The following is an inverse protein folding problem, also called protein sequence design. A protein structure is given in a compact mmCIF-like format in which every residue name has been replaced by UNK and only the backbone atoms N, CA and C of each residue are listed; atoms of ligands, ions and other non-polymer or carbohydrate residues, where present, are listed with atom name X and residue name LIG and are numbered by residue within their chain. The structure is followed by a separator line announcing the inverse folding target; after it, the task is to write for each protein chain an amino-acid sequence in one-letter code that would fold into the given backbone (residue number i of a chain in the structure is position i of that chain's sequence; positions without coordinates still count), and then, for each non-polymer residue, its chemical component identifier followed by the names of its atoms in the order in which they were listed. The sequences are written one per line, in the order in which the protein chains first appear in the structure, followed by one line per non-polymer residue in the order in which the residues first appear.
data_IF_480395211728
#
_entry.id   IF_480395211728
#
_cell.length_a   1.000
_cell.length_b   1.000
_cell.length_c   1.000
_cell.angle_alpha   90.00
_cell.angle_beta   90.00
_cell.angle_gamma   90.00
#
_symmetry.space_group_name_H-M   'P 1'
#
loop_
_entity.id
_entity.type
_entity.pdbx_description
1 polymer ?
#
# COMPACT_ATOMS: atom_id res chain seq x y z
N UNK A 1 -5.59 18.20 -16.38
CA UNK A 1 -4.36 17.69 -16.87
C UNK A 1 -3.51 18.90 -16.83
N UNK A 2 -2.29 18.56 -16.11
CA UNK A 2 -1.19 18.89 -15.52
C UNK A 2 -0.59 19.27 -17.01
N UNK A 3 0.11 20.56 -17.70
CA UNK A 3 0.94 20.56 -18.50
C UNK A 3 2.47 20.33 -17.87
N UNK A 4 2.47 18.87 -17.60
CA UNK A 4 4.09 18.81 -17.17
C UNK A 4 4.36 18.00 -18.81
N UNK A 5 4.64 18.88 -19.74
CA UNK A 5 5.45 18.38 -20.67
C UNK A 5 6.81 17.77 -19.91
N UNK A 6 6.71 16.47 -20.09
CA UNK A 6 7.84 15.84 -19.51
C UNK A 6 9.15 15.73 -20.81
N UNK A 7 10.10 16.56 -21.24
CA UNK A 7 10.40 16.84 -21.93
C UNK A 7 11.76 17.07 -21.62
N UNK A 8 12.46 16.15 -21.56
CA UNK A 8 14.05 16.09 -21.28
C UNK A 8 15.31 16.51 -22.13
N UNK A 9 14.76 17.03 -23.53
CA UNK A 9 15.82 17.61 -24.49
C UNK A 9 16.40 19.12 -24.01
N UNK A 10 17.55 18.92 -24.48
CA UNK A 10 18.57 19.93 -23.95
C UNK A 10 18.65 20.24 -22.09
N UNK A 11 18.52 19.09 -21.29
CA UNK A 11 18.53 19.34 -19.99
C UNK A 11 19.57 18.44 -19.24
N UNK A 12 20.92 18.90 -18.43
CA UNK A 12 21.53 17.93 -17.96
C UNK A 12 21.33 17.85 -16.43
N UNK A 13 21.45 16.77 -15.56
CA UNK A 13 21.32 17.06 -14.03
C UNK A 13 22.15 16.18 -13.90
N UNK A 14 23.22 17.25 -12.64
CA UNK A 14 24.25 16.86 -12.17
C UNK A 14 24.04 16.68 -10.52
N UNK A 15 24.80 15.62 -9.60
CA UNK A 15 24.82 15.46 -8.40
C UNK A 15 25.70 14.72 -8.13
N UNK A 16 26.90 15.58 -6.71
CA UNK A 16 27.30 14.56 -5.65
C UNK A 16 26.68 13.59 -5.25
N UNK A 17 27.22 11.90 -5.22
CA UNK A 17 27.25 11.28 -4.26
C UNK A 17 27.96 10.69 -3.75
N UNK A 18 27.77 10.05 -2.30
CA UNK A 18 28.49 9.26 -1.26
C UNK A 18 27.77 7.75 -0.91
N UNK A 19 28.67 7.49 -0.49
CA UNK A 19 28.33 5.95 -0.49
C UNK A 19 29.38 5.19 0.78
N UNK A 20 28.77 5.10 1.90
CA UNK A 20 28.98 4.15 2.83
C UNK A 20 28.87 2.69 3.40
N UNK A 21 29.46 1.85 3.93
CA UNK A 21 29.03 0.32 4.40
C UNK A 21 29.31 -0.35 3.15
N UNK A 22 28.52 -1.60 2.87
CA UNK A 22 28.48 -2.29 1.72
C UNK A 22 27.70 -1.65 0.69
N UNK A 23 28.61 -1.21 -0.56
CA UNK A 23 27.84 -0.26 -1.55
C UNK A 23 27.12 -1.69 -2.34
N UNK A 24 25.70 -1.22 -2.82
CA UNK A 24 25.05 -2.00 -3.49
C UNK A 24 25.63 -1.34 -5.05
N UNK A 25 25.46 -2.47 -5.75
CA UNK A 25 25.80 -2.46 -7.21
C UNK A 25 24.46 -1.81 -7.87
N UNK A 26 24.38 -0.52 -8.28
CA UNK A 26 23.48 0.21 -9.31
C UNK A 26 22.95 -0.63 -10.89
N UNK A 27 22.24 -2.25 -10.47
CA UNK A 27 22.13 -2.85 -11.55
C UNK A 27 20.33 -3.44 -11.20
N UNK A 28 19.88 -3.14 -12.27
CA UNK A 28 18.41 -3.69 -12.31
C UNK A 28 18.28 -4.07 -13.21
N UNK A 29 17.68 -5.53 -13.20
CA UNK A 29 16.84 -6.72 -13.57
C UNK A 29 15.98 -6.56 -14.14
N UNK A 30 15.03 -5.30 -14.46
CA UNK A 30 13.69 -4.70 -14.78
C UNK A 30 13.44 -4.97 -16.36
N UNK A 31 12.82 -5.02 -16.19
CA UNK A 31 12.04 -5.81 -17.94
C UNK A 31 11.66 -3.74 -19.12
N UNK A 32 11.97 -3.17 -17.55
CA UNK A 32 12.06 -1.73 -18.59
C UNK A 32 13.23 -1.18 -18.71
N UNK A 33 13.61 -0.21 -19.68
CA UNK A 33 15.07 0.11 -19.93
C UNK A 33 15.44 1.18 -18.40
N UNK A 34 16.44 0.61 -18.06
CA UNK A 34 17.11 1.68 -16.85
C UNK A 34 18.32 2.15 -17.38
N UNK A 35 18.36 3.71 -16.76
CA UNK A 35 19.72 4.46 -16.68
C UNK A 35 20.77 3.38 -15.36
N UNK A 36 21.47 3.04 -15.52
CA UNK A 36 22.11 2.31 -14.49
C UNK A 36 23.52 3.03 -14.46
N UNK A 37 23.54 3.34 -13.11
CA UNK A 37 25.15 4.38 -13.02
C UNK A 37 25.88 3.47 -11.95
N UNK A 38 26.66 2.82 -12.68
CA UNK A 38 27.41 2.06 -11.53
C UNK A 38 28.66 3.22 -10.89
N UNK A 39 28.69 3.17 -9.59
CA UNK A 39 29.86 3.24 -9.26
C UNK A 39 30.84 2.99 -9.06
N UNK A 40 32.15 2.97 -9.13
CA UNK A 40 33.57 2.58 -9.64
C UNK A 40 33.24 1.81 -8.23
N UNK A 41 33.17 0.38 -8.18
CA UNK A 41 33.27 -0.57 -7.09
C UNK A 41 34.38 -1.07 -6.26
N UNK A 42 33.85 -0.11 -4.98
CA UNK A 42 35.13 -0.83 -4.14
C UNK A 42 33.96 -1.20 -2.87
N UNK A 43 33.74 -2.41 -2.45
CA UNK A 43 32.85 -2.94 -1.25
C UNK A 43 33.06 -2.41 -0.04
N UNK A 44 33.58 -1.13 0.23
CA UNK A 44 33.69 -0.29 1.55
C UNK A 44 33.31 1.19 1.32
N UNK A 45 32.78 1.67 0.31
CA UNK A 45 32.73 2.80 0.09
C UNK A 45 33.08 3.81 -1.70
N UNK A 46 32.24 4.75 -1.38
CA UNK A 46 32.95 5.88 -2.70
C UNK A 46 32.30 6.86 -2.54
N UNK A 47 33.40 7.75 -3.43
CA UNK A 47 32.33 9.49 -3.53
C UNK A 47 32.33 9.81 -5.05
N UNK A 48 31.90 10.70 -5.55
CA UNK A 48 32.13 11.24 -7.13
C UNK A 48 30.85 12.14 -7.57
N UNK A 49 31.29 12.65 -8.83
CA UNK A 49 30.15 13.46 -9.08
C UNK A 49 29.33 12.90 -10.57
N UNK A 50 28.32 12.71 -10.43
CA UNK A 50 27.38 12.42 -11.76
C UNK A 50 26.63 13.28 -12.34
N UNK A 51 26.82 13.19 -14.26
CA UNK A 51 26.80 14.54 -14.84
C UNK A 51 25.93 13.73 -15.73
N UNK A 52 24.67 13.93 -15.79
CA UNK A 52 23.69 13.02 -17.03
C UNK A 52 23.62 13.63 -18.00
N UNK A 53 23.45 13.98 -19.49
CA UNK A 53 22.94 14.78 -19.67
C UNK A 53 21.91 13.75 -21.32
N UNK A 54 20.80 14.50 -20.85
CA UNK A 54 19.84 13.91 -21.47
C UNK A 54 19.84 13.35 -23.11
N UNK A 55 20.43 14.65 -24.05
CA UNK A 55 20.58 14.45 -25.37
C UNK A 55 21.41 13.50 -25.74
N UNK A 56 22.41 13.34 -24.58
CA UNK A 56 23.30 12.19 -24.93
C UNK A 56 23.28 10.94 -24.26
N UNK A 57 22.18 10.54 -24.35
CA UNK A 57 22.04 9.06 -23.72
C UNK A 57 21.83 8.08 -24.64
N UNK A 58 22.21 6.97 -24.34
CA UNK A 58 22.24 5.75 -24.69
C UNK A 58 21.81 4.03 -24.20
N UNK A 59 20.68 3.45 -25.24
CA UNK A 59 20.54 2.38 -24.64
C UNK A 59 21.70 1.22 -25.12
N UNK A 60 21.93 -0.11 -24.16
CA UNK A 60 23.13 -0.58 -23.91
C UNK A 60 24.42 -0.17 -23.17
N UNK A 61 25.59 -0.89 -23.23
CA UNK A 61 26.42 -0.83 -22.15
C UNK A 61 27.44 -0.06 -22.72
N UNK A 62 27.53 -0.36 -24.29
CA UNK A 62 28.82 -0.26 -25.29
C UNK A 62 28.22 -0.05 -26.82
N UNK A 63 28.57 0.89 -27.10
CA UNK A 63 28.11 0.94 -29.04
C UNK A 63 28.97 -0.17 -29.53
N UNK A 64 29.78 -1.24 -29.16
CA UNK A 64 30.59 -2.13 -29.83
C UNK A 64 30.61 -3.24 -28.87
N UNK A 65 30.05 -4.66 -29.70
CA UNK A 65 30.18 -5.95 -28.46
C UNK A 65 31.39 -6.75 -29.46
N UNK A 66 31.60 -7.51 -28.68
CA UNK A 66 32.33 -8.93 -28.87
C UNK A 66 31.58 -9.67 -29.25
N UNK A 67 32.00 -10.59 -30.24
CA UNK A 67 31.26 -11.21 -30.88
C UNK A 67 32.41 -12.65 -31.48
N UNK A 68 31.98 -13.61 -31.55
CA UNK A 68 33.01 -14.69 -31.97
C UNK A 68 32.17 -15.84 -32.87
N UNK A 69 31.54 -15.34 -33.92
CA UNK A 69 31.08 -16.44 -34.28
C UNK A 69 32.20 -17.23 -35.25
N UNK A 70 32.15 -18.72 -34.82
CA UNK A 70 33.11 -19.40 -35.62
C UNK A 70 34.41 -19.81 -35.70
N UNK A 71 34.71 -19.03 -34.45
CA UNK A 71 36.02 -18.85 -33.48
C UNK A 71 37.15 -17.94 -33.95
N UNK A 72 37.17 -16.80 -34.77
CA UNK A 72 37.15 -15.70 -34.61
C UNK A 72 36.61 -14.20 -34.01
N UNK A 73 36.97 -13.84 -33.35
CA UNK A 73 36.42 -13.12 -32.48
C UNK A 73 36.47 -11.41 -33.19
N UNK A 74 35.87 -10.64 -33.25
CA UNK A 74 35.72 -9.59 -33.68
C UNK A 74 34.49 -8.51 -33.04
N UNK A 75 35.11 -7.12 -32.71
CA UNK A 75 34.11 -6.26 -32.33
C UNK A 75 33.22 -5.29 -33.28
N UNK A 76 32.03 -5.59 -33.09
CA UNK A 76 30.61 -5.44 -33.77
C UNK A 76 29.71 -4.78 -33.46
N UNK A 77 29.43 -3.40 -34.43
CA UNK A 77 28.48 -2.33 -33.48
C UNK A 77 27.01 -3.51 -33.10
N UNK A 78 26.84 -2.81 -31.64
CA UNK A 78 26.25 -2.91 -30.84
C UNK A 78 24.37 -2.87 -31.39
N UNK A 79 23.85 -3.63 -31.82
CA UNK A 79 22.34 -2.84 -31.74
C UNK A 79 21.59 -2.52 -30.90
N UNK A 80 21.91 -2.65 -29.70
CA UNK A 80 21.32 -2.64 -28.41
C UNK A 80 21.40 -0.71 -27.48
N UNK A 81 22.69 -0.16 -28.89
CA UNK A 81 23.52 0.88 -28.80
C UNK A 81 22.45 1.93 -29.47
N UNK A 82 21.33 2.07 -29.25
CA UNK A 82 20.23 3.18 -29.77
C UNK A 82 20.22 4.31 -28.75
N UNK A 83 19.93 5.37 -29.37
CA UNK A 83 20.10 6.89 -28.96
C UNK A 83 18.26 6.77 -28.41
N UNK A 84 18.48 7.34 -26.80
CA UNK A 84 17.67 7.37 -26.27
C UNK A 84 16.69 8.72 -26.22
N UNK A 85 15.17 8.72 -27.02
CA UNK A 85 15.26 10.25 -27.36
C UNK A 85 14.19 10.95 -25.62
N UNK A 86 15.20 12.09 -25.77
CA UNK A 86 14.78 12.38 -24.32
C UNK A 86 13.39 13.11 -23.85
N UNK A 87 12.75 13.61 -25.00
CA UNK A 87 11.48 14.07 -24.70
C UNK A 87 10.45 12.49 -24.99
N UNK A 88 10.89 11.61 -24.82
CA UNK A 88 10.30 10.09 -24.66
C UNK A 88 10.50 9.81 -22.72
N UNK A 89 11.20 10.31 -22.23
CA UNK A 89 11.85 10.09 -20.66
C UNK A 89 10.43 10.09 -19.86
N UNK A 90 9.59 9.21 -19.69
CA UNK A 90 8.78 9.60 -18.57
C UNK A 90 9.16 9.19 -17.21
N UNK A 91 10.27 8.65 -16.86
CA UNK A 91 10.66 8.81 -15.41
C UNK A 91 12.06 8.46 -14.87
N UNK A 92 12.93 8.92 -14.07
CA UNK A 92 14.29 8.20 -13.92
C UNK A 92 14.30 7.58 -12.32
N UNK A 93 15.04 7.02 -12.27
CA UNK A 93 14.45 5.72 -11.10
C UNK A 93 16.15 5.45 -10.72
N UNK A 94 16.40 5.52 -9.45
CA UNK A 94 17.57 4.72 -8.77
C UNK A 94 17.39 3.82 -8.28
N UNK A 95 18.21 2.84 -8.58
CA UNK A 95 17.92 1.55 -7.77
C UNK A 95 19.56 1.53 -7.17
N UNK A 96 18.86 0.45 -6.04
CA UNK A 96 20.48 0.16 -5.44
C UNK A 96 20.06 -1.51 -5.12
N UNK A 97 20.99 -2.08 -5.58
CA UNK A 97 20.97 -3.63 -5.22
C UNK A 97 22.60 -3.94 -4.47
N UNK A 98 22.10 -5.34 -3.25
CA UNK A 98 23.40 -5.40 -2.99
C UNK A 98 24.16 -5.95 -3.54
N UNK A 99 26.03 -5.79 -3.68
CA UNK A 99 26.87 -6.75 -4.31
C UNK A 99 26.62 -8.13 -4.33
N UNK A 100 26.05 -8.76 -3.72
CA UNK A 100 25.66 -10.24 -3.47
C UNK A 100 24.60 -10.75 -3.50
N UNK A 101 23.58 -9.90 -4.48
CA UNK A 101 22.16 -10.08 -4.57
C UNK A 101 22.17 -10.99 -6.13
N UNK A 102 21.31 -12.12 -5.44
CA UNK A 102 21.38 -12.86 -6.69
C UNK A 102 19.95 -13.65 -6.82
N UNK A 103 19.03 -13.32 -8.04
CA UNK A 103 17.41 -13.41 -8.18
C UNK A 103 17.02 -14.87 -7.75
N UNK A 104 18.14 -15.99 -7.82
CA UNK A 104 17.82 -17.42 -6.76
C UNK A 104 18.25 -17.73 -5.50
N UNK A 105 18.82 -16.25 -4.55
CA UNK A 105 19.49 -16.88 -2.91
C UNK A 105 18.77 -16.56 -2.42
N UNK A 106 17.60 -15.68 -2.84
CA UNK A 106 16.58 -15.38 -1.68
C UNK A 106 17.25 -13.97 -0.42
N UNK A 107 16.81 -14.12 0.59
CA UNK A 107 17.51 -12.53 1.60
C UNK A 107 18.91 -13.02 2.06
N UNK A 108 19.48 -12.09 2.19
CA UNK A 108 20.54 -12.05 2.74
C UNK A 108 20.56 -13.19 4.33
N UNK A 109 20.81 -13.81 5.11
CA UNK A 109 21.01 -13.80 6.35
C UNK A 109 21.37 -12.31 7.38
N UNK A 110 22.30 -11.84 6.83
CA UNK A 110 22.61 -10.60 7.63
C UNK A 110 22.43 -9.41 7.04
N UNK A 111 21.55 -8.44 8.02
CA UNK A 111 21.35 -7.32 7.52
C UNK A 111 22.90 -6.22 7.47
N UNK A 112 23.24 -6.45 6.55
CA UNK A 112 24.25 -5.48 6.17
C UNK A 112 23.93 -3.78 6.26
N UNK A 113 24.27 -2.81 7.13
CA UNK A 113 24.03 -1.58 6.64
C UNK A 113 24.56 -0.70 5.77
N UNK A 114 24.08 -0.10 5.12
CA UNK A 114 25.12 0.79 3.91
C UNK A 114 23.93 2.48 3.76
N UNK A 115 24.55 3.12 3.54
CA UNK A 115 24.28 5.05 3.50
C UNK A 115 24.74 5.31 2.29
N UNK A 116 23.74 5.69 1.45
CA UNK A 116 23.62 6.30 -0.34
C UNK A 116 23.63 7.69 0.44
N UNK A 117 24.40 8.90 0.16
CA UNK A 117 23.97 10.55 -0.10
C UNK A 117 23.80 10.97 -1.19
N UNK A 118 22.89 11.70 -1.24
CA UNK A 118 23.30 12.55 -2.62
C UNK A 118 22.91 14.18 -1.91
N UNK A 119 24.39 14.94 -3.05
CA UNK A 119 24.08 16.23 -2.32
C UNK A 119 24.13 17.04 -3.57
N UNK A 120 24.25 18.13 -3.74
CA UNK A 120 24.44 18.98 -4.80
C UNK A 120 24.17 18.99 -5.89
N UNK A 121 22.88 18.81 -6.06
CA UNK A 121 22.13 18.06 -7.46
C UNK A 121 21.98 20.20 -7.88
N UNK A 122 22.10 19.85 -9.00
CA UNK A 122 21.53 20.84 -10.59
C UNK A 122 21.29 20.64 -11.57
N UNK A 123 20.45 21.24 -11.76
CA UNK A 123 19.70 20.75 -13.72
C UNK A 123 19.87 22.21 -14.12
N UNK A 124 20.28 22.10 -15.62
CA UNK A 124 20.72 23.09 -15.95
C UNK A 124 20.12 22.87 -17.55
N UNK A 125 19.96 23.80 -18.37
CA UNK A 125 19.61 23.44 -19.76
C UNK A 125 17.79 23.74 -20.23
N UNK A 126 16.90 23.82 -20.66
CA UNK A 126 15.36 24.10 -21.11
C UNK A 126 14.35 23.55 -20.53
N UNK A 127 14.76 22.79 -19.07
CA UNK A 127 13.34 22.33 -17.77
C UNK A 127 12.82 23.44 -17.82
N UNK A 128 11.75 24.05 -18.69
CA UNK A 128 10.63 24.63 -17.81
C UNK A 128 9.93 23.49 -16.74
N UNK A 129 10.38 23.66 -15.42
CA UNK A 129 9.45 23.61 -14.65
C UNK A 129 8.27 24.36 -14.57
N UNK A 130 7.26 24.03 -14.77
CA UNK A 130 6.01 25.06 -15.12
C UNK A 130 5.86 25.96 -13.96
N UNK A 131 6.19 27.16 -14.41
CA UNK A 131 5.93 28.54 -13.82
C UNK A 131 4.63 28.62 -13.22
N UNK A 132 4.38 28.93 -12.23
CA UNK A 132 3.55 29.44 -10.83
C UNK A 132 1.77 29.03 -12.05
N UNK A 133 0.98 27.97 -11.44
CA UNK A 133 -0.64 28.10 -11.36
C UNK A 133 -0.71 29.12 -10.83
N UNK A 134 -1.57 30.28 -11.99
CA UNK A 134 -2.34 31.11 -11.60
C UNK A 134 -2.85 30.57 -10.05
N UNK A 135 -2.99 31.49 -9.02
CA UNK A 135 -2.94 30.90 -7.48
C UNK A 135 -4.80 30.29 -7.66
N UNK A 136 -4.72 29.18 -7.32
CA UNK A 136 -5.69 28.26 -7.53
C UNK A 136 -6.89 28.38 -6.49
N UNK A 137 -8.15 28.61 -6.17
CA UNK A 137 -9.05 28.92 -4.94
C UNK A 137 -8.69 27.67 -4.50
N UNK A 138 -8.34 27.90 -3.07
CA UNK A 138 -8.55 26.77 -2.20
C UNK A 138 -9.60 25.57 -1.94
N UNK A 139 -9.53 24.40 -2.61
CA UNK A 139 -10.83 24.22 -2.45
C UNK A 139 -11.08 22.64 -1.18
N UNK A 140 -12.24 22.74 -1.05
CA UNK A 140 -12.82 21.65 0.14
C UNK A 140 -12.85 20.03 -0.37
N UNK A 141 -12.65 20.22 -1.84
CA UNK A 141 -12.51 18.43 -2.00
C UNK A 141 -11.48 18.00 -0.91
N UNK A 142 -11.64 17.14 -0.85
CA UNK A 142 -10.95 15.97 0.04
C UNK A 142 -10.02 15.28 -1.10
N UNK A 143 -8.67 14.95 -1.14
CA UNK A 143 -7.94 14.05 -1.74
C UNK A 143 -8.09 12.07 -1.54
N UNK A 144 -8.02 11.06 -2.05
CA UNK A 144 -7.20 10.23 -2.11
C UNK A 144 -6.14 10.00 -2.86
N UNK A 145 -5.33 9.57 -2.08
CA UNK A 145 -3.78 8.80 -2.72
C UNK A 145 -3.52 7.69 -1.74
N UNK A 146 -2.44 6.95 -2.97
CA UNK A 146 -2.08 5.97 -2.34
C UNK A 146 -0.85 5.83 -1.85
N UNK A 147 -0.04 5.33 -0.78
CA UNK A 147 1.32 5.29 -0.96
C UNK A 147 2.29 4.72 -1.61
N UNK A 148 1.57 3.26 -2.61
CA UNK A 148 2.45 2.68 -3.18
C UNK A 148 2.44 3.82 -4.17
N UNK A 149 1.61 4.69 -5.23
CA UNK A 149 1.62 5.38 -5.95
C UNK A 149 2.36 6.60 -6.26
N UNK A 150 2.77 7.19 -4.79
CA UNK A 150 3.25 8.06 -4.84
C UNK A 150 4.76 8.15 -4.04
N UNK A 151 5.04 7.09 -3.29
CA UNK A 151 6.31 7.29 -2.48
C UNK A 151 7.82 7.28 -3.66
N UNK A 152 7.71 6.53 -5.09
CA UNK A 152 8.47 7.05 -5.70
C UNK A 152 8.73 8.40 -5.95
N UNK A 153 8.50 9.35 -5.92
CA UNK A 153 8.28 10.57 -5.69
C UNK A 153 8.66 11.75 -4.51
N UNK A 154 9.26 12.52 -4.17
CA UNK A 154 9.59 13.16 -2.85
C UNK A 154 8.74 13.36 -2.55
N UNK A 155 8.31 13.48 -0.86
CA UNK A 155 7.41 13.90 -0.20
C UNK A 155 6.91 15.50 -0.51
N UNK A 156 8.20 16.09 -0.88
CA UNK A 156 7.91 17.54 -0.98
C UNK A 156 7.09 17.90 -1.91
N UNK A 157 7.56 17.48 -3.23
CA UNK A 157 7.06 17.38 -4.87
C UNK A 157 5.86 16.72 -4.45
N UNK A 158 5.52 15.60 -4.07
CA UNK A 158 3.96 15.46 -4.03
C UNK A 158 3.07 16.30 -2.62
N UNK A 159 3.52 17.07 -1.93
CA UNK A 159 2.82 18.29 -0.89
C UNK A 159 2.47 19.30 -2.18
N UNK A 160 3.97 19.80 -2.64
CA UNK A 160 3.90 20.80 -3.74
C UNK A 160 2.90 20.74 -4.57
N UNK A 161 2.45 19.96 -5.26
CA UNK A 161 1.02 19.13 -6.41
C UNK A 161 -0.08 19.43 -5.64
N UNK A 162 -0.39 19.31 -4.50
CA UNK A 162 -1.25 19.40 -4.02
C UNK A 162 -1.83 20.74 -3.27
N UNK A 163 -0.67 21.43 -3.14
CA UNK A 163 -0.82 23.09 -2.76
C UNK A 163 -1.24 23.77 -4.43
N UNK A 164 -0.43 23.37 -4.77
CA UNK A 164 -0.42 23.89 -6.49
C UNK A 164 -2.24 23.96 -6.91
N UNK A 165 -2.78 22.73 -6.28
CA UNK A 165 -4.10 22.26 -7.29
C UNK A 165 -5.06 23.02 -5.69
N UNK A 166 -4.61 23.58 -4.72
CA UNK A 166 -5.13 24.53 -4.09
C UNK A 166 -5.96 23.25 -3.01
N UNK A 167 -5.53 21.98 -3.04
CA UNK A 167 -6.28 20.94 -2.10
C UNK A 167 -5.80 21.52 -0.17
N UNK A 168 -5.81 21.84 0.33
CA UNK A 168 -5.89 21.95 2.16
C UNK A 168 -6.45 21.40 2.74
N UNK A 169 -7.24 20.30 2.40
CA UNK A 169 -8.60 19.96 3.39
C UNK A 169 -7.95 18.85 4.00
N UNK A 170 -8.46 17.61 3.32
CA UNK A 170 -7.59 16.19 4.22
C UNK A 170 -7.10 15.60 2.83
N UNK A 171 -6.66 14.33 3.06
CA UNK A 171 -6.27 13.79 2.50
C UNK A 171 -6.32 12.09 2.97
N UNK A 172 -6.71 11.31 2.27
CA UNK A 172 -6.94 9.44 2.65
C UNK A 172 -5.91 9.47 2.12
N UNK A 173 -4.95 8.93 2.73
CA UNK A 173 -3.52 8.25 2.34
C UNK A 173 -4.38 6.45 2.99
N UNK A 174 -4.19 5.60 1.74
CA UNK A 174 -4.26 4.61 0.97
C UNK A 174 -2.84 3.67 1.86
N UNK A 175 -2.37 2.76 2.94
CA UNK A 175 -0.93 2.19 2.92
C UNK A 175 -1.76 0.97 3.19
N UNK A 176 -0.70 0.48 2.26
CA UNK A 176 -1.08 -1.43 2.37
C UNK A 176 0.06 -1.97 3.35
N UNK A 177 -0.42 -2.99 4.06
CA UNK A 177 0.85 -3.48 5.39
C UNK A 177 2.30 -4.21 4.30
N UNK A 178 2.19 -4.29 3.19
CA UNK A 178 2.93 -5.34 2.16
C UNK A 178 4.36 -4.46 2.51
N UNK A 179 4.61 -3.43 2.17
CA UNK A 179 5.43 -2.36 1.61
C UNK A 179 6.77 -1.88 2.72
N UNK A 180 5.58 -1.75 3.85
CA UNK A 180 6.13 -0.96 4.87
C UNK A 180 6.54 -2.02 6.39
N UNK A 181 6.20 -3.26 7.11
CA UNK A 181 6.61 -4.13 7.62
C UNK A 181 7.91 -4.57 7.43
N UNK A 182 8.97 -4.74 8.17
CA UNK A 182 10.16 -5.09 8.34
C UNK A 182 10.35 -6.64 8.26
N UNK A 183 10.63 -7.08 7.30
CA UNK A 183 10.39 -9.00 6.81
C UNK A 183 12.04 -9.39 7.46
N UNK A 184 11.84 -10.67 8.43
CA UNK A 184 13.03 -11.35 8.31
C UNK A 184 12.61 -12.92 8.32
N UNK A 185 14.36 -13.42 8.16
CA UNK A 185 13.98 -14.67 8.38
C UNK A 185 14.50 -15.48 9.26
N UNK A 186 14.04 -16.46 9.44
CA UNK A 186 14.45 -16.90 10.90
C UNK A 186 14.71 -18.96 10.09
N UNK A 187 15.69 -19.25 9.61
CA UNK A 187 16.19 -20.37 8.46
C UNK A 187 15.06 -20.06 7.49
N UNK A 188 14.10 -21.08 6.90
CA UNK A 188 12.94 -21.20 5.77
C UNK A 188 11.88 -20.47 6.22
N UNK A 189 11.89 -19.94 7.25
CA UNK A 189 10.75 -18.93 8.26
C UNK A 189 10.64 -17.81 7.78
N UNK A 190 9.88 -17.36 7.24
CA UNK A 190 9.26 -15.61 7.52
C UNK A 190 8.71 -15.05 8.80
N UNK A 191 9.28 -14.43 9.54
CA UNK A 191 8.91 -13.61 10.62
C UNK A 191 8.72 -12.18 10.02
N UNK A 192 7.66 -11.48 10.39
CA UNK A 192 7.44 -10.04 11.00
C UNK A 192 7.76 -9.40 12.13
N UNK A 193 8.10 -8.38 12.29
CA UNK A 193 8.17 -7.77 13.68
C UNK A 193 7.13 -7.09 14.16
N UNK A 194 6.56 -7.70 15.12
CA UNK A 194 5.32 -6.82 15.50
C UNK A 194 5.44 -6.12 16.91
N UNK A 195 6.30 -5.73 16.81
CA UNK A 195 6.85 -4.92 18.15
C UNK A 195 7.26 -3.27 17.39
N UNK A 196 7.69 -3.45 15.93
CA UNK A 196 8.02 -2.64 15.07
C UNK A 196 8.04 -2.55 13.34
N UNK A 197 6.56 -2.39 12.98
CA UNK A 197 6.33 -2.89 11.98
C UNK A 197 6.77 -2.28 10.42
N UNK A 198 7.86 -1.03 10.57
CA UNK A 198 7.95 0.03 9.38
C UNK A 198 9.23 -0.65 9.19
N UNK A 199 10.14 -0.45 8.12
CA UNK A 199 11.42 -0.54 7.53
C UNK A 199 11.44 0.98 7.60
N UNK A 200 12.62 1.18 7.63
CA UNK A 200 13.30 3.02 8.06
C UNK A 200 13.13 3.57 6.72
N UNK A 201 12.85 3.56 5.57
CA UNK A 201 12.75 3.81 4.14
C UNK A 201 11.32 4.72 4.08
N UNK A 202 10.28 3.69 4.04
CA UNK A 202 9.00 3.67 4.85
C UNK A 202 8.52 5.17 5.76
N UNK A 203 9.28 5.04 7.22
CA UNK A 203 9.45 5.54 8.21
C UNK A 203 10.00 7.11 7.94
N UNK A 204 10.74 7.33 6.94
CA UNK A 204 11.75 8.42 6.73
C UNK A 204 10.61 9.34 5.69
N UNK A 205 10.41 8.32 4.86
CA UNK A 205 10.01 9.16 3.76
C UNK A 205 7.72 9.00 4.66
N UNK A 206 7.64 8.49 5.15
CA UNK A 206 6.13 8.89 4.89
C UNK A 206 5.62 9.89 6.29
N UNK A 207 7.32 9.83 7.40
CA UNK A 207 7.16 10.88 8.43
C UNK A 207 7.75 12.44 7.98
N UNK A 208 8.20 12.84 6.89
CA UNK A 208 8.39 13.68 5.94
C UNK A 208 7.26 14.52 5.39
N UNK A 209 6.38 13.77 4.56
CA UNK A 209 5.50 13.81 4.04
C UNK A 209 3.81 14.62 5.09
N UNK A 210 3.94 13.60 5.86
CA UNK A 210 3.44 14.60 6.97
C UNK A 210 3.42 16.08 7.74
N UNK A 211 4.87 15.96 8.20
CA UNK A 211 5.11 17.15 8.51
C UNK A 211 4.99 18.40 7.56
N UNK A 212 5.16 18.01 6.07
CA UNK A 212 5.20 18.74 4.83
C UNK A 212 3.47 19.37 4.65
N UNK A 213 2.36 18.02 5.07
CA UNK A 213 1.33 18.55 5.21
C UNK A 213 0.83 19.23 6.23
N UNK A 214 1.13 19.01 7.50
CA UNK A 214 0.82 19.57 8.48
C UNK A 214 1.10 21.17 8.68
N UNK A 215 2.44 21.44 8.00
CA UNK A 215 2.78 22.46 7.65
C UNK A 215 1.65 23.48 6.55
N UNK A 216 1.15 22.67 5.67
CA UNK A 216 0.49 23.41 4.73
C UNK A 216 -0.73 23.43 5.32
N UNK A 217 -1.46 22.61 6.47
CA UNK A 217 -3.01 22.92 6.85
C UNK A 217 -3.96 21.49 6.58
N UNK A 218 -3.02 20.66 5.95
CA UNK A 218 -3.92 19.36 5.98
C UNK A 218 -3.65 18.59 6.50
N UNK A 219 -4.89 17.78 6.87
CA UNK A 219 -5.34 16.74 7.40
C UNK A 219 -5.38 15.72 7.14
N UNK A 220 -4.53 14.40 7.27
CA UNK A 220 -4.73 12.56 6.83
C UNK A 220 -5.50 11.56 7.65
N UNK A 221 -6.18 10.86 6.79
CA UNK A 221 -6.59 9.82 7.06
C UNK A 221 -5.77 8.41 6.89
N UNK A 222 -5.22 8.00 7.67
CA UNK A 222 -4.40 6.70 7.63
C UNK A 222 -5.30 5.69 6.96
N UNK A 223 -5.51 5.16 5.95
CA UNK A 223 -6.45 4.03 5.56
C UNK A 223 -5.63 2.81 5.54
N UNK A 224 -5.76 1.89 6.30
CA UNK A 224 -5.11 0.61 6.41
C UNK A 224 -5.87 -0.85 5.85
N UNK A 225 -5.27 -1.74 5.00
CA UNK A 225 -5.98 -2.38 4.66
C UNK A 225 -5.30 -3.56 5.15
N UNK A 226 -6.36 -4.71 5.04
CA UNK A 226 -5.74 -6.08 5.54
C UNK A 226 -5.66 -7.20 4.41
N UNK A 227 -5.14 -6.66 3.29
CA UNK A 227 -4.23 -7.21 2.32
C UNK A 227 -2.90 -7.33 2.87
N UNK A 228 -2.15 -8.42 2.50
CA UNK A 228 -0.54 -8.39 2.42
C UNK A 228 -0.05 -9.26 1.69
N UNK A 229 0.84 -9.02 0.58
CA UNK A 229 1.52 -9.41 -0.47
C UNK A 229 2.96 -10.60 0.58
N UNK A 230 2.52 -12.03 0.22
CA UNK A 230 3.60 -12.53 1.15
C UNK A 230 3.46 -12.93 2.48
N UNK A 231 2.60 -12.79 3.23
CA UNK A 231 2.80 -12.82 4.38
C UNK A 231 3.07 -14.21 4.96
N UNK A 232 3.26 -14.35 6.52
CA UNK A 232 3.63 -15.55 6.88
C UNK A 232 2.09 -16.64 6.66
N UNK A 233 2.48 -17.94 6.41
CA UNK A 233 1.16 -19.03 6.06
C UNK A 233 0.04 -18.77 6.65
N UNK A 234 0.30 -18.94 8.30
CA UNK A 234 -0.58 -19.31 9.42
C UNK A 234 -1.57 -17.93 9.51
N UNK A 235 -0.82 -16.58 8.74
CA UNK A 235 -1.70 -15.92 9.03
C UNK A 235 -2.90 -15.49 8.00
N UNK A 236 -2.71 -15.94 6.93
CA UNK A 236 -4.09 -16.20 5.99
C UNK A 236 -4.99 -16.58 6.01
N UNK A 237 -6.24 -15.83 5.86
CA UNK A 237 -7.47 -16.72 5.76
C UNK A 237 -7.50 -17.68 4.75
N UNK A 238 -8.06 -18.81 5.07
CA UNK A 238 -8.11 -20.23 4.37
C UNK A 238 -9.69 -20.84 3.87
N UNK A 239 -9.81 -20.99 2.85
CA UNK A 239 -10.94 -21.84 2.39
C UNK A 239 -10.66 -23.06 3.22
N UNK A 240 -12.11 -24.01 2.78
CA UNK A 240 -12.28 -25.53 3.68
C UNK A 240 -11.72 -26.25 2.94
N UNK A 241 -10.82 -26.16 2.06
CA UNK A 241 -9.34 -27.03 1.11
C UNK A 241 -8.15 -26.76 1.62
N UNK A 242 -8.10 -25.78 2.50
CA UNK A 242 -7.09 -24.98 2.86
C UNK A 242 -6.37 -23.63 1.85
N UNK A 243 -6.87 -23.68 1.25
CA UNK A 243 -6.25 -22.86 -0.07
C UNK A 243 -6.35 -21.07 0.58
N UNK A 244 -5.67 -20.54 0.46
CA UNK A 244 -5.50 -18.63 0.88
C UNK A 244 -6.67 -18.14 -0.07
N UNK A 245 -7.27 -17.51 1.10
CA UNK A 245 -7.73 -16.28 0.52
C UNK A 245 -7.02 -14.78 -0.25
N UNK A 246 -6.97 -14.60 -1.92
CA UNK A 246 -6.05 -14.16 -2.32
C UNK A 246 -6.86 -12.92 -2.97
N UNK A 247 -6.23 -11.67 -3.33
CA UNK A 247 -7.34 -10.57 -3.97
C UNK A 247 -6.56 -11.18 -5.40
N UNK A 248 -7.05 -10.18 -6.98
CA UNK A 248 -6.44 -10.59 -8.18
C UNK A 248 -5.42 -9.19 -8.51
N UNK A 249 -4.55 -8.69 -7.65
CA UNK A 249 -3.73 -7.51 -7.71
C UNK A 249 -2.55 -8.59 -8.42
N UNK A 250 -2.09 -8.13 -8.77
CA UNK A 250 -0.42 -8.63 -9.45
C UNK A 250 0.90 -7.92 -8.49
N UNK A 251 1.70 -8.15 -7.55
CA UNK A 251 1.26 -9.40 -6.66
C UNK A 251 0.34 -9.48 -6.23
N UNK A 252 -0.46 -10.83 -6.26
CA UNK A 252 -1.32 -11.37 -5.22
C UNK A 252 -1.90 -11.21 -4.03
N UNK A 253 -2.34 -10.12 -3.20
CA UNK A 253 -1.69 -10.16 -1.62
C UNK A 253 -3.10 -11.34 -1.41
N UNK A 254 -2.81 -11.73 -0.03
CA UNK A 254 -3.35 -12.48 0.54
C UNK A 254 -4.17 -11.77 1.85
N UNK A 255 -5.58 -12.42 1.76
CA UNK A 255 -6.46 -11.52 3.10
C UNK A 255 -5.93 -12.04 4.39
N UNK A 256 -5.36 -11.52 5.54
CA UNK A 256 -5.19 -11.90 6.99
C UNK A 256 -6.19 -12.13 7.74
N UNK A 257 -6.37 -13.22 8.55
CA UNK A 257 -7.41 -13.32 9.60
C UNK A 257 -6.53 -13.10 10.50
N UNK A 258 -7.69 -11.98 10.92
CA UNK A 258 -7.74 -11.06 12.12
C UNK A 258 -8.37 -11.80 13.44
N UNK A 259 -8.54 -13.01 13.57
CA UNK A 259 -8.37 -14.24 14.68
C UNK A 259 -6.78 -14.56 15.19
N UNK A 260 -6.50 -15.00 14.08
CA UNK A 260 -5.02 -15.10 14.16
C UNK A 260 -4.54 -13.93 16.13
N UNK A 261 -3.55 -14.37 16.14
CA UNK A 261 -2.77 -13.01 17.58
C UNK A 261 -1.31 -12.72 16.97
N UNK A 262 -0.86 -13.16 16.41
CA UNK A 262 0.24 -12.47 15.80
C UNK A 262 -0.07 -11.17 14.78
N UNK A 263 -1.24 -11.60 13.96
CA UNK A 263 -2.00 -10.90 12.81
C UNK A 263 -2.74 -9.53 13.81
N UNK A 264 -3.09 -9.60 14.94
CA UNK A 264 -3.70 -8.69 15.84
C UNK A 264 -2.72 -7.85 16.24
N UNK A 265 -1.51 -8.72 16.76
CA UNK A 265 -0.25 -7.58 17.49
C UNK A 265 0.77 -7.19 16.78
N UNK A 266 0.25 -7.93 15.27
CA UNK A 266 1.16 -6.53 13.64
C UNK A 266 0.36 -5.61 13.53
N UNK A 267 -0.95 -5.99 13.69
CA UNK A 267 -1.80 -4.58 13.58
C UNK A 267 -2.14 -3.73 14.80
N UNK A 268 -1.73 -4.27 15.74
CA UNK A 268 -1.43 -3.19 17.22
C UNK A 268 -0.44 -2.52 16.84
N UNK A 269 0.50 -2.85 16.95
CA UNK A 269 1.45 -2.02 16.16
C UNK A 269 1.60 -0.91 14.92
N UNK A 270 1.12 -1.44 13.97
CA UNK A 270 0.93 -0.96 13.00
C UNK A 270 0.11 0.83 13.09
N UNK A 271 -1.65 0.13 14.05
CA UNK A 271 -1.96 1.58 14.10
C UNK A 271 -1.28 2.44 14.78
N UNK A 272 -0.90 2.09 16.06
CA UNK A 272 -0.09 2.78 16.70
C UNK A 272 1.19 3.51 16.26
N UNK A 273 1.97 3.39 15.39
CA UNK A 273 3.69 3.24 14.81
C UNK A 273 2.67 4.65 14.09
N UNK A 274 1.80 4.71 13.19
CA UNK A 274 0.85 5.45 12.23
C UNK A 274 0.54 6.80 13.19
N UNK A 275 0.25 6.29 14.36
CA UNK A 275 -0.53 7.48 14.89
C UNK A 275 0.97 7.85 15.68
N UNK A 276 2.56 7.53 15.57
CA UNK A 276 3.20 8.12 16.25
C UNK A 276 3.93 9.34 15.51
N UNK A 277 3.82 8.56 14.33
CA UNK A 277 4.28 9.31 12.76
C UNK A 277 3.46 10.69 12.71
N UNK A 278 1.80 10.50 13.29
CA UNK A 278 1.22 11.80 13.11
C UNK A 278 1.46 12.22 14.68
N UNK A 279 1.56 11.97 15.56
CA UNK A 279 1.79 13.02 16.30
C UNK A 279 3.00 13.69 16.74
N UNK A 280 4.21 13.36 16.01
CA UNK A 280 5.79 13.37 15.66
C UNK A 280 5.58 14.54 15.07
N UNK A 281 4.52 14.45 13.76
CA UNK A 281 4.36 15.70 12.78
C UNK A 281 3.57 16.69 13.65
N UNK A 282 3.05 16.37 14.35
CA UNK A 282 2.46 17.57 15.20
C UNK A 282 0.21 17.05 14.71
N UNK A 283 0.34 16.08 14.14
CA UNK A 283 -1.18 15.77 13.65
C UNK A 283 -1.83 15.06 14.49
N UNK A 284 -3.36 15.62 14.18
CA UNK A 284 -4.12 14.16 15.11
C UNK A 284 -4.11 12.78 14.69
N UNK A 285 -3.60 11.93 15.00
CA UNK A 285 -3.30 10.75 14.40
C UNK A 285 -5.31 10.26 13.97
N UNK A 286 -5.55 10.04 12.60
CA UNK A 286 -6.84 9.15 12.01
C UNK A 286 -6.33 7.73 11.56
N UNK A 287 -7.22 7.06 11.96
CA UNK A 287 -6.92 5.77 11.28
C UNK A 287 -8.59 5.28 10.76
N UNK A 288 -8.63 4.32 9.61
CA UNK A 288 -8.87 4.21 9.44
C UNK A 288 -8.73 2.57 8.62
N UNK A 289 -9.39 1.82 9.49
CA UNK A 289 -9.41 0.38 8.71
C UNK A 289 -10.19 0.07 7.66
N UNK A 290 -9.51 -0.35 6.25
CA UNK A 290 -10.06 -0.78 5.35
C UNK A 290 -10.53 -1.97 5.55
N UNK A 291 -11.38 -2.99 4.94
CA UNK A 291 -10.93 -4.23 4.36
C UNK A 291 -11.36 -5.14 5.32
N UNK A 292 -11.78 -4.89 6.53
CA UNK A 292 -11.75 -5.74 7.56
C UNK A 292 -12.84 -7.37 7.10
N UNK A 293 -12.80 -7.59 6.42
CA UNK A 293 -13.43 -8.90 5.22
C UNK A 293 -12.67 -10.35 5.21
N UNK A 294 -13.96 -11.23 6.17
CA UNK A 294 -14.02 -12.25 5.74
C UNK A 294 -14.41 -12.42 4.31
N UNK A 295 -12.94 -13.16 3.34
CA UNK A 295 -12.96 -12.77 2.12
C UNK A 295 -13.54 -14.27 1.55
N UNK A 296 -13.86 -13.96 0.18
CA UNK A 296 -14.81 -14.94 -0.75
C UNK A 296 -13.91 -14.50 -2.06
N UNK A 297 -13.75 -16.11 -2.10
CA UNK A 297 -12.90 -16.39 -3.71
C UNK A 297 -14.25 -16.98 -4.78
N UNK A 298 -14.10 -15.28 -5.85
CA UNK A 298 -15.18 -15.35 -6.85
C UNK A 298 -14.41 -16.35 -7.85
N UNK A 299 -13.37 -16.22 -8.39
CA UNK A 299 -12.87 -16.71 -9.37
C UNK A 299 -12.07 -18.09 -9.29
N UNK A 300 -12.50 -19.36 -9.63
CA UNK A 300 -12.07 -21.12 -9.33
C UNK A 300 -13.03 -21.62 -8.73
N UNK A 301 -12.53 -22.58 -9.15
CA UNK A 301 -13.65 -24.19 -8.76
C UNK A 301 -14.24 -23.83 -7.60
N UNK A 302 -14.51 -23.10 -6.83
CA UNK A 302 -15.16 -23.00 -5.78
C UNK A 302 -16.11 -22.17 -4.93
N UNK A 303 -16.33 -20.61 -5.54
CA UNK A 303 -16.57 -19.70 -5.35
C UNK A 303 -16.88 -19.92 -3.35
N UNK A 304 -15.50 -19.83 -2.67
CA UNK A 304 -15.65 -20.73 -1.61
C UNK A 304 -15.37 -19.35 -0.42
N UNK A 305 -15.84 -19.10 0.44
CA UNK A 305 -15.40 -18.48 2.15
C UNK A 305 -14.55 -18.71 2.32
N UNK A 306 -13.36 -17.76 2.71
CA UNK A 306 -11.76 -18.28 3.59
C UNK A 306 -12.46 -18.14 5.15
N UNK A 307 -13.42 -18.79 6.20
CA UNK A 307 -13.72 -18.69 6.69
C UNK A 307 -12.32 -19.95 7.94
N UNK A 308 -11.60 -20.80 7.51
CA UNK A 308 -11.36 -21.74 7.89
C UNK A 308 -9.54 -22.15 8.35
N UNK A 309 -9.12 -20.95 8.23
CA UNK A 309 -7.83 -20.88 8.80
C UNK A 309 -7.68 -21.72 10.78
N UNK A 310 -6.45 -22.19 10.72
CA UNK A 310 -5.82 -22.84 12.28
C UNK A 310 -6.47 -22.02 13.25
N UNK A 311 -6.57 -20.71 13.60
CA UNK A 311 -6.74 -20.12 14.31
C UNK A 311 -8.19 -19.10 14.81
N UNK A 312 -9.14 -19.73 13.54
CA UNK A 312 -10.34 -19.26 13.47
C UNK A 312 -11.18 -20.79 13.76
N UNK A 313 -11.06 -21.30 13.41
CA UNK A 313 -11.32 -22.98 13.67
C UNK A 313 -10.92 -23.37 15.43
N UNK A 314 -9.69 -23.20 15.56
CA UNK A 314 -9.62 -23.34 17.11
C UNK A 314 -10.33 -22.67 17.93
N UNK A 315 -10.38 -20.93 18.03
CA UNK A 315 -11.04 -20.20 18.27
C UNK A 315 -12.79 -21.02 18.57
N UNK A 316 -13.17 -20.90 17.87
CA UNK A 316 -14.48 -21.35 17.38
C UNK A 316 -14.89 -22.71 18.57
N UNK A 317 -13.84 -23.92 17.76
CA UNK A 317 -13.73 -25.26 19.01
C UNK A 317 -13.72 -24.80 20.12
N UNK A 318 -13.05 -23.67 20.57
CA UNK A 318 -12.84 -23.65 22.09
C UNK A 318 -13.93 -22.80 22.93
N UNK A 319 -14.81 -21.91 22.35
CA UNK A 319 -15.90 -21.34 22.49
C UNK A 319 -17.16 -22.49 22.95
N UNK A 320 -17.24 -23.33 22.17
CA UNK A 320 -18.28 -23.76 21.71
C UNK A 320 -18.57 -25.37 21.54
N UNK A 321 -17.02 -25.69 22.13
CA UNK A 321 -17.43 -27.26 22.41
C UNK A 321 -17.15 -28.43 21.21
N UNK A 322 -17.41 -27.68 19.83
CA UNK A 322 -17.28 -28.38 18.88
C UNK A 322 -17.14 -28.32 17.40
N UNK A 323 -16.77 -28.87 16.37
CA UNK A 323 -16.22 -28.11 15.19
C UNK A 323 -16.71 -27.35 14.18
N UNK A 324 -16.29 -26.25 13.90
CA UNK A 324 -16.94 -25.32 12.70
C UNK A 324 -17.70 -26.18 11.57
N UNK A 325 -19.14 -25.72 11.16
CA UNK A 325 -19.18 -26.10 10.13
C UNK A 325 -19.05 -25.92 9.00
N UNK A 326 -18.68 -26.58 7.99
CA UNK A 326 -17.88 -26.25 6.35
C UNK A 326 -18.62 -25.64 5.40
N UNK A 327 -19.07 -24.33 4.83
CA UNK A 327 -19.58 -24.07 4.17
C UNK A 327 -18.22 -23.98 2.97
N UNK A 328 -18.57 -24.98 2.05
CA UNK A 328 -17.39 -25.60 1.18
C UNK A 328 -17.79 -24.11 -0.23
N UNK A 329 -19.45 -23.63 -0.28
CA UNK A 329 -19.75 -22.92 -1.65
C UNK A 329 -20.52 -21.18 -0.67
N UNK A 330 -20.61 -20.58 -1.32
CA UNK A 330 -21.48 -19.16 -1.04
C UNK A 330 -22.86 -19.54 -0.85
N UNK A 331 -23.26 -20.68 -1.77
CA UNK A 331 -24.70 -20.98 -2.43
C UNK A 331 -25.21 -22.04 -1.40
N UNK A 332 -24.47 -22.89 0.26
CA UNK A 332 -24.79 -23.59 0.89
C UNK A 332 -25.74 -22.77 1.70
N UNK A 333 -26.39 -23.84 2.29
CA UNK A 333 -28.01 -23.01 2.76
C UNK A 333 -27.52 -22.96 4.65
N UNK A 334 -27.21 -21.97 4.92
CA UNK A 334 -27.12 -21.10 5.89
C UNK A 334 -27.86 -21.46 7.46
N UNK A 335 -29.07 -21.95 7.29
CA UNK A 335 -29.84 -22.62 8.11
C UNK A 335 -29.23 -23.46 8.83
N UNK A 336 -29.64 -23.37 10.20
CA UNK A 336 -28.96 -24.19 10.90
C UNK A 336 -27.68 -24.01 11.48
N UNK A 337 -26.87 -23.19 11.46
CA UNK A 337 -25.43 -22.58 11.48
C UNK A 337 -24.99 -21.24 11.44
N UNK A 338 -26.36 -20.80 11.78
CA UNK A 338 -26.26 -19.20 12.26
C UNK A 338 -25.41 -18.95 12.90
N UNK A 339 -25.14 -19.89 14.31
CA UNK A 339 -23.84 -19.93 15.11
C UNK A 339 -22.46 -19.72 14.61
N UNK A 340 -22.26 -19.81 13.55
CA UNK A 340 -20.84 -19.75 12.58
C UNK A 340 -20.63 -18.41 12.38
N UNK A 341 -21.85 -18.06 11.78
CA UNK A 341 -22.04 -17.18 11.05
C UNK A 341 -21.64 -15.56 12.12
N UNK A 342 -22.09 -15.63 13.00
CA UNK A 342 -22.31 -14.87 14.15
C UNK A 342 -21.14 -15.08 14.82
N UNK A 343 -20.47 -15.95 15.14
CA UNK A 343 -19.07 -16.06 15.96
C UNK A 343 -18.41 -15.51 14.59
N UNK A 344 -18.30 -15.09 13.50
CA UNK A 344 -17.35 -15.21 12.58
C UNK A 344 -17.74 -13.55 12.30
N UNK A 345 -19.03 -12.86 12.26
CA UNK A 345 -18.92 -11.59 12.53
C UNK A 345 -18.79 -10.55 13.66
N UNK A 346 -18.78 -11.46 14.86
CA UNK A 346 -18.46 -11.07 16.25
C UNK A 346 -16.56 -10.62 16.14
N UNK A 347 -16.23 -11.88 15.14
CA UNK A 347 -14.47 -12.22 15.43
C UNK A 347 -14.08 -10.72 14.43
N UNK A 348 -15.00 -10.18 13.82
CA UNK A 348 -15.03 -9.00 12.64
C UNK A 348 -14.94 -7.59 13.57
N UNK A 349 -16.08 -7.58 14.67
CA UNK A 349 -16.24 -6.62 14.69
C UNK A 349 -15.11 -6.57 16.37
N UNK A 350 -14.67 -7.38 17.05
CA UNK A 350 -13.78 -7.58 18.17
C UNK A 350 -12.28 -6.73 17.65
N UNK A 351 -12.16 -7.45 16.31
CA UNK A 351 -11.06 -6.78 15.93
C UNK A 351 -10.57 -5.66 15.84
N UNK A 352 -11.92 -4.65 15.06
CA UNK A 352 -12.11 -3.47 15.23
C UNK A 352 -12.35 -2.89 16.22
N UNK A 353 -12.84 -2.95 17.23
CA UNK A 353 -12.60 -2.44 18.45
C UNK A 353 -11.68 -2.81 19.20
N UNK A 354 -10.85 -4.22 19.03
CA UNK A 354 -9.48 -4.28 19.80
C UNK A 354 -8.71 -3.24 19.36
N UNK A 355 -8.39 -2.38 17.94
CA UNK A 355 -7.79 -2.03 17.34
C UNK A 355 -7.79 -0.30 17.85
N UNK A 356 -9.31 0.16 18.01
CA UNK A 356 -9.66 0.77 18.34
C UNK A 356 -9.29 1.39 19.38
N UNK A 357 -9.33 0.37 21.03
CA UNK A 357 -8.90 0.74 21.86
C UNK A 357 -7.48 0.74 22.53
N UNK A 358 -6.87 -0.40 21.97
CA UNK A 358 -5.34 0.01 21.86
C UNK A 358 -4.79 1.67 21.09
N UNK A 359 -5.32 2.00 20.47
CA UNK A 359 -4.80 3.21 19.47
C UNK A 359 -5.65 4.44 20.89
N UNK A 360 -6.76 4.83 20.97
CA UNK A 360 -7.06 5.37 22.13
C UNK A 360 -6.32 5.40 23.15
N UNK A 361 -5.58 3.94 23.40
CA UNK A 361 -5.11 3.85 24.88
C UNK A 361 -4.09 4.45 24.62
N UNK A 362 -3.23 4.68 23.97
CA UNK A 362 -1.53 5.36 23.48
C UNK A 362 -2.42 6.43 23.17
N UNK A 363 -2.67 7.04 22.30
CA UNK A 363 -3.54 8.38 21.86
C UNK A 363 -4.80 8.85 21.67
N UNK A 364 -5.08 9.26 23.27
CA UNK A 364 -6.60 9.64 23.59
C UNK A 364 -7.11 10.68 22.59
N UNK A 365 -6.76 11.32 21.85
CA UNK A 365 -7.56 12.46 20.80
C UNK A 365 -6.99 11.49 19.62
N UNK A 366 -6.96 10.84 19.36
CA UNK A 366 -6.94 9.31 17.82
C UNK A 366 -8.52 9.50 17.72
N UNK A 367 -8.41 9.19 16.50
CA UNK A 367 -10.21 9.08 15.37
C UNK A 367 -9.69 7.43 15.07
N UNK A 368 -10.77 7.00 15.09
CA UNK A 368 -11.05 5.55 14.49
C UNK A 368 -11.94 5.15 13.43
N UNK A 369 -11.54 4.66 12.18
CA UNK A 369 -13.26 4.42 11.53
C UNK A 369 -12.75 3.36 11.28
N UNK A 370 -13.94 2.78 10.35
CA UNK A 370 -13.78 1.54 9.03
C UNK A 370 -14.24 2.16 7.97
N UNK A 371 -13.45 1.76 6.62
CA UNK A 371 -14.04 1.49 5.64
C UNK A 371 -15.15 0.87 5.02
N UNK A 372 -16.41 1.14 5.02
CA UNK A 372 -17.69 0.26 4.49
C UNK A 372 -17.86 0.47 3.09
N UNK A 373 -17.68 -0.97 2.45
CA UNK A 373 -18.13 -1.11 1.21
C UNK A 373 -19.19 -1.69 0.99
N UNK A 374 -20.83 -1.17 0.69
CA UNK A 374 -21.88 -1.75 0.69
C UNK A 374 -21.91 -2.96 -0.72
N UNK A 375 -20.89 -2.78 -1.67
CA UNK A 375 -21.47 -4.08 -3.19
C UNK A 375 -21.09 -4.88 -2.23
N UNK A 376 -20.10 -5.35 -1.67
CA UNK A 376 -19.55 -6.56 -1.13
C UNK A 376 -20.71 -6.55 0.55
N UNK A 377 -21.16 -6.41 0.85
CA UNK A 377 -21.79 -6.93 2.00
C UNK A 377 -23.27 -6.31 2.00
N UNK A 378 -24.11 -5.68 1.44
CA UNK A 378 -25.18 -5.17 1.26
C UNK A 378 -26.00 -5.57 0.33
N UNK A 379 -25.31 -6.25 -1.23
CA UNK A 379 -25.73 -6.54 -2.48
C UNK A 379 -25.85 -7.91 -2.79
N UNK A 380 -27.12 -8.23 -2.12
CA UNK A 380 -27.52 -10.00 -2.02
C UNK A 380 -27.07 -10.42 -3.92
N UNK A 381 -27.15 -8.93 -4.72
CA UNK A 381 -26.86 -9.93 -6.03
C UNK A 381 -25.74 -10.03 -6.48
N UNK A 382 -24.65 -9.22 -6.20
CA UNK A 382 -23.37 -9.70 -6.26
C UNK A 382 -22.12 -10.94 -5.43
N UNK A 383 -22.87 -10.47 -3.90
CA UNK A 383 -22.35 -11.57 -2.94
C UNK A 383 -23.30 -12.50 -2.07
N UNK A 384 -22.80 -13.61 -1.35
CA UNK A 384 -23.81 -14.04 -0.61
C UNK A 384 -24.16 -13.57 0.09
N UNK A 385 -25.35 -13.85 0.97
CA UNK A 385 -25.94 -13.94 2.14
C UNK A 385 -24.80 -13.74 3.06
N UNK A 386 -24.23 -15.06 3.36
CA UNK A 386 -23.05 -15.58 4.15
C UNK A 386 -22.70 -14.13 4.55
N UNK A 387 -21.75 -13.73 3.47
CA UNK A 387 -20.67 -12.79 3.83
C UNK A 387 -21.06 -11.31 4.07
N UNK A 388 -22.41 -11.08 4.10
CA UNK A 388 -23.44 -9.95 4.08
C UNK A 388 -23.64 -10.46 5.92
N UNK A 389 -23.85 -11.21 6.71
CA UNK A 389 -23.76 -11.52 7.82
C UNK A 389 -22.23 -11.46 8.36
N UNK A 390 -21.43 -11.98 7.72
CA UNK A 390 -20.00 -11.30 8.89
C UNK A 390 -19.30 -10.31 8.30
N UNK A 391 -19.77 -10.05 7.64
CA UNK A 391 -18.91 -8.79 7.24
C UNK A 391 -19.88 -7.63 7.50
N UNK A 392 -20.35 -7.89 8.37
CA UNK A 392 -21.50 -6.14 8.98
C UNK A 392 -21.62 -6.84 10.57
N UNK A 393 -20.48 -6.23 11.40
CA UNK A 393 -20.40 -6.35 12.71
C UNK A 393 -21.40 -5.35 13.34
N UNK A 394 -22.43 -4.80 12.97
CA UNK A 394 -23.26 -3.97 13.47
C UNK A 394 -23.25 -3.15 14.72
N UNK A 395 -23.23 -4.18 15.62
CA UNK A 395 -23.04 -4.07 17.09
C UNK A 395 -22.01 -3.28 17.63
N UNK A 396 -21.37 -3.67 16.89
CA UNK A 396 -19.66 -2.80 16.98
C UNK A 396 -19.36 -1.59 16.39
N UNK A 397 -20.07 -1.47 14.91
CA UNK A 397 -19.99 -0.38 14.28
C UNK A 397 -20.83 0.66 14.83
N UNK A 398 -22.06 0.61 15.12
CA UNK A 398 -23.00 1.45 15.76
C UNK A 398 -22.41 2.77 16.36
N UNK A 399 -22.87 3.48 16.37
CA UNK A 399 -22.59 5.37 16.74
C UNK A 399 -22.90 5.27 18.02
N UNK A 400 -21.77 5.34 19.29
CA UNK A 400 -20.78 6.13 18.95
C UNK A 400 -19.33 5.01 19.23
N UNK A 401 -19.51 4.06 18.47
CA UNK A 401 -18.34 3.20 18.55
C UNK A 401 -17.47 3.01 17.74
N UNK A 402 -17.70 3.86 16.83
CA UNK A 402 -16.45 4.61 16.06
C UNK A 402 -16.91 6.49 15.96
N UNK A 403 -15.54 7.11 15.54
CA UNK A 403 -15.47 8.25 15.28
C UNK A 403 -16.31 9.12 14.49
N UNK A 404 -16.15 8.66 13.64
CA UNK A 404 -16.88 8.76 11.87
C UNK A 404 -17.17 7.57 11.44
N UNK A 405 -17.95 7.50 10.07
CA UNK A 405 -17.99 6.39 9.29
C UNK A 405 -17.58 6.67 8.26
N UNK A 406 -17.05 6.01 7.40
CA UNK A 406 -16.42 6.30 5.97
C UNK A 406 -17.36 5.06 5.28
N UNK A 407 -18.44 5.64 4.20
CA UNK A 407 -19.03 5.26 3.08
C UNK A 407 -18.29 4.97 2.05
N UNK A 408 -17.99 3.50 1.13
CA UNK A 408 -17.24 3.59 -0.33
C UNK A 408 -18.51 3.10 -1.24
N UNK A 409 -19.26 3.32 -2.39
CA UNK A 409 -20.11 2.46 -2.85
C UNK A 409 -19.94 3.11 -4.27
N UNK A 410 -19.02 3.80 -5.13
CA UNK A 410 -18.98 4.79 -6.02
C UNK A 410 -19.42 3.54 -7.20
N UNK A 411 -19.11 2.08 -6.94
CA UNK A 411 -19.28 1.11 -7.75
C UNK A 411 -21.14 1.42 -8.18
N UNK A 412 -21.91 1.78 -7.85
CA UNK A 412 -23.42 2.26 -7.60
C UNK A 412 -23.75 3.56 -8.37
N UNK A 413 -22.73 4.41 -7.96
CA UNK A 413 -22.67 5.44 -9.15
C UNK A 413 -22.31 5.32 -10.46
N UNK A 414 -21.24 4.44 -10.67
CA UNK A 414 -20.89 4.16 -11.84
C UNK A 414 -21.87 3.09 -12.80
N UNK A 415 -22.48 2.54 -12.22
CA UNK A 415 -23.67 1.77 -12.82
C UNK A 415 -24.96 2.13 -12.71
N UNK A 416 -24.90 3.30 -12.48
CA UNK A 416 -26.26 3.91 -12.27
C UNK A 416 -26.91 3.92 -11.20
N UNK A 417 -27.05 3.05 -10.37
CA UNK A 417 -27.32 2.57 -9.54
C UNK A 417 -27.53 3.54 -8.46
N UNK A 418 -28.43 4.57 -8.49
CA UNK A 418 -28.34 5.91 -7.25
C UNK A 418 -29.22 5.00 -6.32
N UNK A 419 -30.55 4.29 -6.17
CA UNK A 419 -30.82 3.84 -5.09
C UNK A 419 -30.70 3.02 -4.33
N UNK A 420 -29.79 2.18 -5.16
CA UNK A 420 -28.57 1.44 -3.68
C UNK A 420 -27.25 2.46 -3.33
N UNK A 421 -26.75 3.26 -3.84
CA UNK A 421 -26.43 3.95 -2.54
C UNK A 421 -27.30 5.02 -1.61
N UNK A 422 -28.44 5.49 -2.11
CA UNK A 422 -29.20 6.03 -1.08
C UNK A 422 -29.15 5.45 0.00
N UNK A 423 -29.85 3.97 -0.28
CA UNK A 423 -29.89 2.24 1.06
C UNK A 423 -28.62 2.56 1.61
N UNK A 424 -27.54 2.59 0.80
CA UNK A 424 -26.43 2.40 1.60
C UNK A 424 -26.06 3.38 2.80
N UNK A 425 -26.48 4.95 2.21
CA UNK A 425 -26.60 5.91 3.31
C UNK A 425 -27.72 5.99 4.29
N UNK A 426 -28.90 5.70 4.07
CA UNK A 426 -29.95 5.34 4.83
C UNK A 426 -29.68 4.11 6.00
N UNK A 427 -28.61 3.38 5.77
CA UNK A 427 -28.63 2.19 6.41
C UNK A 427 -28.06 2.70 7.79
N UNK A 428 -26.61 3.27 7.09
CA UNK A 428 -25.81 4.05 7.99
C UNK A 428 -26.05 4.94 8.85
N UNK A 429 -27.29 5.99 8.84
CA UNK A 429 -27.91 6.75 9.20
C UNK A 429 -28.80 6.33 10.28
N UNK A 430 -29.57 5.14 9.76
CA UNK A 430 -30.66 4.29 10.53
C UNK A 430 -30.71 3.54 11.23
N UNK A 431 -29.61 2.35 10.56
CA UNK A 431 -29.44 1.28 10.93
C UNK A 431 -28.14 1.55 12.15
N UNK A 432 -27.11 2.39 11.84
CA UNK A 432 -25.72 2.57 12.60
C UNK A 432 -25.82 4.08 13.31
N UNK A 433 -26.86 4.39 13.27
CA UNK A 433 -27.42 5.59 14.13
C UNK A 433 -26.33 6.97 13.65
N UNK A 434 -25.64 6.99 12.45
CA UNK A 434 -24.69 8.07 12.81
C UNK A 434 -25.02 9.55 12.46
N UNK A 435 -25.16 10.72 12.74
CA UNK A 435 -25.30 11.85 12.78
C UNK A 435 -25.08 12.29 10.73
N UNK A 436 -25.52 12.99 10.18
CA UNK A 436 -24.72 13.00 8.66
C UNK A 436 -23.74 13.64 8.55
N UNK A 437 -23.28 14.90 9.42
CA UNK A 437 -21.79 15.41 9.72
C UNK A 437 -21.14 14.26 10.06
N UNK A 438 -21.06 13.15 10.46
CA UNK A 438 -20.35 12.48 10.65
C UNK A 438 -20.33 11.25 9.61
N UNK A 439 -21.09 10.88 8.33
CA UNK A 439 -20.43 10.35 7.43
C UNK A 439 -19.86 11.11 6.33
N UNK A 440 -18.60 9.92 6.08
CA UNK A 440 -17.90 10.42 5.37
C UNK A 440 -17.98 9.56 3.61
N UNK A 441 -18.35 10.03 2.84
CA UNK A 441 -18.13 8.96 1.24
C UNK A 441 -16.45 9.22 0.72
N UNK A 442 -16.33 8.48 0.12
CA UNK A 442 -15.16 8.06 -0.26
C UNK A 442 -15.45 7.43 -1.76
N UNK A 443 -15.04 8.62 -2.48
CA UNK A 443 -14.98 8.16 -4.27
C UNK A 443 -13.67 8.00 -4.83
N UNK A 444 -13.40 6.83 -5.52
CA UNK A 444 -12.21 6.38 -6.03
C UNK A 444 -12.08 6.71 -7.20
N UNK A 445 -12.84 7.42 -8.23
CA UNK A 445 -13.14 8.01 -9.43
C UNK A 445 -11.46 7.95 -9.94
N UNK A 446 -11.52 7.22 -11.09
CA UNK A 446 -10.45 7.37 -12.09
C UNK A 446 -11.08 8.35 -13.16
N UNK A 447 -10.45 9.25 -13.14
CA UNK A 447 -11.30 10.30 -14.22
C UNK A 447 -9.93 10.16 -15.61
#
# INVERSE_FOLDING_TARGET
RYPLKKDFSGVTLSYHYAVSGHTPLLDAESAAPTITVRTPGEATGGEGNIVIDFDNLYAGWTPYIWQNPGGVGEWVENPDWVKVPADKIKEIMWSFVPLEYNTGSGYLEDSMPYEVTFTDWTVSGSCTLGTEAAGQAVTQVRLCDDYDDIYNMTPERVVSEYERLGYRNIVNCYIGASHYYDKCYSGDKMNVKTDYPFNQAFEAWYGDYLRRLHALGVKVIHSISMECVDPPEDWKQRNWAGVAGTTNWEPKPSLLSFVNYDVKMFYISYVKGLARLSAEAGMQPVIQLGESWWWYMEDGVDNSPCFYDSATRYEYRYKYGKDMHVFKTGKDSIAGHEDVLYFLRDKNGEFTHLLRNELKAAYPDALFTVLFFPPSVMDKTRVPEMMGIVNLPAEYWIYPNLDFFMLEDYDYLIDSHMWKHRDAINFVQNNLAYPPSLIHYFAGFVL
#
